data_IF_932692122346
#
_entry.id   IF_932692122346
#
_cell.length_a   1.000
_cell.length_b   1.000
_cell.length_c   1.000
_cell.angle_alpha   90.00
_cell.angle_beta   90.00
_cell.angle_gamma   90.00
#
_symmetry.space_group_name_H-M   'P 1'
#
loop_
_entity.id
_entity.type
_entity.pdbx_description
1 polymer ?
#
# COMPACT_ATOMS: atom_id res chain seq x y z
N UNK A 1 -55.30 -26.74 -25.57
CA UNK A 1 -53.33 -26.83 -25.56
C UNK A 1 -52.75 -25.36 -24.90
N UNK A 2 -52.18 -26.84 -23.97
CA UNK A 2 -51.10 -26.07 -22.74
C UNK A 2 -49.97 -25.53 -23.46
N UNK A 3 -49.79 -24.20 -23.73
CA UNK A 3 -47.78 -24.17 -23.70
C UNK A 3 -47.42 -24.11 -22.61
N UNK A 4 -46.82 -25.23 -22.56
CA UNK A 4 -45.54 -24.85 -21.86
C UNK A 4 -44.16 -23.80 -21.68
N UNK A 5 -44.74 -22.90 -20.71
CA UNK A 5 -43.78 -21.99 -20.53
C UNK A 5 -42.28 -22.24 -19.97
N UNK A 6 -41.13 -22.59 -20.74
CA UNK A 6 -40.16 -22.95 -20.39
C UNK A 6 -39.36 -21.99 -19.69
N UNK A 7 -39.46 -21.52 -18.24
CA UNK A 7 -38.32 -20.84 -17.78
C UNK A 7 -37.20 -21.29 -17.59
N UNK A 8 -36.14 -20.41 -18.66
CA UNK A 8 -34.68 -20.83 -18.75
C UNK A 8 -33.93 -20.15 -17.43
N UNK A 9 -33.84 -20.85 -16.53
CA UNK A 9 -33.04 -20.81 -15.00
C UNK A 9 -31.58 -20.22 -15.58
N UNK A 10 -31.20 -19.23 -16.07
CA UNK A 10 -29.78 -18.64 -16.13
C UNK A 10 -29.36 -19.08 -14.76
N UNK A 11 -28.39 -20.24 -14.74
CA UNK A 11 -27.48 -20.00 -13.38
C UNK A 11 -26.52 -19.04 -13.29
N UNK A 12 -26.54 -17.97 -12.59
CA UNK A 12 -25.48 -17.08 -12.61
C UNK A 12 -23.97 -17.21 -12.42
N UNK A 13 -23.53 -17.20 -13.62
CA UNK A 13 -22.51 -17.45 -14.24
C UNK A 13 -21.36 -17.04 -13.06
N UNK A 14 -20.85 -17.73 -12.13
CA UNK A 14 -19.77 -17.19 -11.61
C UNK A 14 -18.79 -16.37 -12.49
N UNK A 15 -19.02 -14.97 -12.37
CA UNK A 15 -17.65 -14.20 -13.29
C UNK A 15 -16.82 -13.82 -12.86
N UNK A 16 -15.98 -14.94 -12.09
CA UNK A 16 -14.31 -15.21 -11.45
C UNK A 16 -13.43 -16.51 -11.37
N UNK A 17 -14.56 -17.65 -12.14
CA UNK A 17 -14.26 -18.50 -11.63
C UNK A 17 -12.26 -18.93 -12.03
N UNK A 18 -11.95 -18.67 -13.30
CA UNK A 18 -10.77 -18.47 -13.44
C UNK A 18 -10.37 -17.51 -13.24
N UNK A 19 -8.48 -17.00 -13.75
CA UNK A 19 -7.94 -15.83 -13.72
C UNK A 19 -8.11 -15.80 -14.98
N UNK A 20 -7.98 -14.30 -14.83
CA UNK A 20 -7.96 -13.26 -16.58
C UNK A 20 -6.02 -12.77 -16.74
N UNK A 21 -5.95 -12.71 -17.31
CA UNK A 21 -4.12 -12.19 -17.49
C UNK A 21 -3.80 -12.05 -18.91
N UNK A 22 -2.99 -11.13 -18.47
CA UNK A 22 -2.40 -10.50 -20.22
C UNK A 22 -0.97 -9.92 -20.00
N UNK A 23 0.03 -10.87 -20.65
CA UNK A 23 1.49 -10.38 -20.49
C UNK A 23 1.91 -10.67 -19.04
N UNK A 24 1.50 -11.74 -17.61
CA UNK A 24 1.99 -12.01 -16.55
C UNK A 24 1.32 -13.59 -16.71
N UNK A 25 1.99 -14.14 -15.65
CA UNK A 25 1.96 -15.36 -15.95
C UNK A 25 1.94 -15.25 -13.98
N UNK A 26 1.30 -16.57 -13.20
CA UNK A 26 1.35 -16.82 -11.95
C UNK A 26 2.42 -18.05 -12.14
N UNK A 27 3.20 -18.06 -10.66
CA UNK A 27 4.22 -18.52 -10.53
C UNK A 27 3.78 -19.94 -8.98
N UNK A 28 3.32 -18.62 -8.39
CA UNK A 28 2.72 -19.58 -7.22
C UNK A 28 1.86 -18.99 -6.77
N UNK A 29 1.46 -19.93 -5.35
CA UNK A 29 0.22 -18.93 -4.46
C UNK A 29 0.43 -19.03 -3.39
N UNK A 30 -0.16 -18.67 -2.23
CA UNK A 30 -0.46 -19.30 -0.56
C UNK A 30 -1.61 -18.58 -0.05
N UNK A 31 -2.45 -19.35 0.13
CA UNK A 31 -3.98 -18.38 0.65
C UNK A 31 -3.75 -17.62 2.06
N UNK A 32 -2.57 -17.96 2.56
CA UNK A 32 -2.27 -17.06 3.86
C UNK A 32 -3.26 -17.35 4.91
N UNK A 33 -3.78 -19.07 4.78
CA UNK A 33 -4.45 -19.11 5.93
C UNK A 33 -6.11 -18.51 5.63
N UNK A 34 -6.30 -17.86 4.98
CA UNK A 34 -8.02 -17.11 4.40
C UNK A 34 -7.85 -16.45 5.37
N UNK A 35 -6.27 -15.06 5.49
CA UNK A 35 -6.49 -14.18 6.22
C UNK A 35 -6.41 -12.90 5.55
N UNK A 36 -7.49 -11.81 5.48
CA UNK A 36 -7.36 -10.55 4.88
C UNK A 36 -6.11 -9.90 4.85
N UNK A 37 -5.62 -9.82 3.91
CA UNK A 37 -4.34 -8.91 3.66
C UNK A 37 -4.37 -7.70 3.31
N UNK A 38 -3.23 -6.65 3.59
CA UNK A 38 -3.02 -5.35 3.52
C UNK A 38 -1.65 -5.11 2.68
N UNK A 39 -0.60 -4.89 3.22
CA UNK A 39 0.77 -4.98 2.73
C UNK A 39 1.80 -6.06 2.58
N UNK A 40 2.08 -6.35 1.52
CA UNK A 40 3.31 -7.59 1.47
C UNK A 40 4.41 -6.63 1.10
N UNK A 41 5.34 -7.10 2.01
CA UNK A 41 6.99 -6.50 2.05
C UNK A 41 7.77 -7.81 1.83
N UNK A 42 8.38 -7.42 0.80
CA UNK A 42 9.54 -8.30 0.24
C UNK A 42 10.84 -8.59 0.83
N UNK A 43 11.47 -9.39 1.66
CA UNK A 43 12.90 -8.88 1.66
C UNK A 43 13.92 -10.44 1.98
N UNK A 44 15.33 -10.09 1.15
CA UNK A 44 15.44 -11.07 1.52
C UNK A 44 16.89 -10.82 2.45
N UNK A 45 16.95 -12.33 3.38
CA UNK A 45 17.35 -12.14 4.37
C UNK A 45 18.36 -13.91 4.75
N UNK A 46 19.59 -13.75 5.24
CA UNK A 46 19.96 -15.35 5.21
C UNK A 46 19.94 -16.47 4.29
N UNK A 47 20.10 -16.05 3.04
CA UNK A 47 20.14 -16.28 1.51
C UNK A 47 18.79 -16.70 1.31
N UNK A 48 17.50 -16.08 1.92
CA UNK A 48 15.99 -17.25 1.58
C UNK A 48 15.47 -15.77 1.37
N UNK A 49 14.57 -15.21 0.83
CA UNK A 49 13.02 -14.20 0.12
C UNK A 49 12.21 -14.39 1.41
N UNK A 50 11.90 -13.79 2.14
CA UNK A 50 10.80 -13.29 3.30
C UNK A 50 9.99 -12.57 2.50
N UNK A 51 8.47 -12.69 2.49
CA UNK A 51 7.14 -12.29 2.37
C UNK A 51 7.10 -11.90 3.60
N UNK A 52 6.66 -10.93 4.17
CA UNK A 52 6.31 -10.20 5.04
C UNK A 52 4.46 -9.81 4.68
N UNK A 53 3.58 -10.25 5.37
CA UNK A 53 2.04 -9.74 4.80
C UNK A 53 1.23 -9.17 6.04
N UNK A 54 0.93 -7.61 5.78
CA UNK A 54 0.32 -7.58 7.42
C UNK A 54 -1.25 -7.95 6.77
N UNK A 55 -1.66 -7.68 7.78
CA UNK A 55 -3.04 -8.23 7.89
C UNK A 55 -4.19 -7.13 8.06
N UNK A 56 -5.25 -7.12 7.89
CA UNK A 56 -6.41 -6.25 8.64
C UNK A 56 -7.12 -6.89 9.57
N UNK A 57 -8.07 -6.86 10.69
CA UNK A 57 -8.81 -7.52 11.54
C UNK A 57 -9.26 -8.71 10.94
N UNK A 58 -10.47 -9.71 11.41
CA UNK A 58 -11.00 -10.70 11.26
C UNK A 58 -12.33 -9.87 10.37
N UNK A 59 -13.05 -11.13 9.56
CA UNK A 59 -14.51 -11.23 9.32
C UNK A 59 -15.24 -10.90 10.48
N UNK A 60 -16.55 -10.74 10.28
CA UNK A 60 -17.97 -10.85 11.07
C UNK A 60 -18.04 -12.45 11.49
N UNK A 61 -17.49 -13.43 10.23
CA UNK A 61 -17.74 -14.50 9.85
C UNK A 61 -16.52 -15.04 10.76
N UNK A 62 -15.70 -14.88 10.38
CA UNK A 62 -14.00 -15.34 11.12
C UNK A 62 -13.44 -14.51 11.58
N UNK A 63 -13.67 -13.81 13.46
CA UNK A 63 -12.87 -12.55 13.78
C UNK A 63 -11.60 -13.40 14.19
N UNK A 64 -11.36 -14.86 13.91
CA UNK A 64 -10.39 -15.53 14.53
C UNK A 64 -9.89 -16.44 13.66
N UNK A 65 -9.37 -16.53 12.42
CA UNK A 65 -8.99 -17.51 11.51
C UNK A 65 -8.03 -18.13 12.32
N UNK A 66 -8.27 -19.95 11.92
CA UNK A 66 -7.49 -21.20 12.46
C UNK A 66 -6.44 -20.63 11.74
N UNK A 67 -5.09 -21.08 13.00
CA UNK A 67 -3.67 -21.20 12.40
C UNK A 67 -3.37 -22.90 12.21
N UNK A 68 -3.26 -23.55 10.99
CA UNK A 68 -3.14 -24.60 11.29
C UNK A 68 -1.87 -25.09 11.67
N UNK A 69 -0.64 -24.06 11.90
CA UNK A 69 0.28 -24.63 12.30
C UNK A 69 0.66 -24.90 13.86
N UNK A 70 -0.73 -23.59 14.65
CA UNK A 70 -0.59 -24.25 16.13
C UNK A 70 -1.55 -24.39 16.49
N UNK A 71 -2.89 -24.74 15.90
CA UNK A 71 -4.30 -25.40 15.99
C UNK A 71 -5.04 -24.13 16.80
N UNK A 72 -4.72 -23.32 16.90
CA UNK A 72 -4.81 -21.94 18.06
C UNK A 72 -5.69 -20.94 17.32
N UNK A 73 -7.00 -20.89 17.60
CA UNK A 73 -7.57 -19.15 16.80
C UNK A 73 -7.18 -18.13 16.89
N UNK A 74 -6.65 -17.31 16.46
CA UNK A 74 -5.63 -15.97 16.30
C UNK A 74 -6.43 -15.50 15.69
N UNK A 75 -6.12 -13.92 16.53
CA UNK A 75 -6.17 -12.65 15.75
C UNK A 75 -5.31 -12.14 15.02
N UNK A 76 -5.84 -12.33 13.51
CA UNK A 76 -4.90 -11.75 12.15
C UNK A 76 -3.69 -10.36 12.37
N UNK A 77 -2.57 -10.72 11.82
CA UNK A 77 -1.67 -9.99 12.50
C UNK A 77 -0.50 -9.98 11.37
N UNK A 78 0.49 -10.64 11.25
CA UNK A 78 1.01 -10.68 10.39
C UNK A 78 1.64 -12.13 9.80
N UNK A 79 1.89 -12.51 8.72
CA UNK A 79 2.36 -13.46 8.12
C UNK A 79 3.49 -13.60 7.58
N UNK A 80 4.37 -14.64 8.37
CA UNK A 80 6.05 -14.42 7.52
C UNK A 80 5.98 -15.63 6.64
N UNK A 81 6.19 -15.63 4.69
CA UNK A 81 5.77 -16.93 4.14
C UNK A 81 7.69 -17.01 3.94
N UNK A 82 7.84 -17.92 3.57
CA UNK A 82 9.40 -17.93 2.68
C UNK A 82 8.87 -18.07 1.22
N UNK A 83 9.56 -17.06 0.26
CA UNK A 83 9.61 -17.03 -0.96
C UNK A 83 10.59 -17.43 -2.10
N UNK A 84 11.49 -18.00 -1.88
CA UNK A 84 12.34 -18.16 -2.17
C UNK A 84 12.29 -19.03 -3.35
N UNK A 85 11.63 -20.27 -3.47
CA UNK A 85 11.15 -20.49 -4.56
C UNK A 85 9.82 -19.50 -4.82
N UNK A 86 9.91 -18.94 -5.78
CA UNK A 86 8.17 -18.14 -5.65
C UNK A 86 7.37 -19.06 -6.48
N UNK A 87 7.51 -20.64 -7.10
CA UNK A 87 6.47 -21.58 -7.42
C UNK A 87 6.51 -22.37 -6.10
N UNK A 88 6.41 -22.52 -4.62
CA UNK A 88 6.60 -23.55 -3.61
C UNK A 88 6.70 -22.18 -2.71
N UNK A 89 5.61 -21.33 -2.22
CA UNK A 89 6.00 -20.42 -1.35
C UNK A 89 5.41 -21.45 0.50
N UNK A 90 6.25 -21.33 1.20
CA UNK A 90 5.96 -21.48 2.40
C UNK A 90 5.54 -20.87 3.36
N UNK A 91 4.57 -21.49 4.10
CA UNK A 91 3.89 -20.52 5.56
C UNK A 91 4.85 -20.95 6.67
N UNK A 92 5.52 -19.69 7.30
CA UNK A 92 6.74 -19.85 8.41
C UNK A 92 6.12 -19.63 9.79
N UNK A 93 5.24 -18.47 9.78
CA UNK A 93 4.84 -18.22 11.20
C UNK A 93 3.68 -16.92 11.16
N UNK A 94 3.05 -16.84 11.96
CA UNK A 94 2.19 -15.89 11.93
C UNK A 94 2.33 -15.17 13.73
N UNK A 95 2.32 -13.65 14.03
CA UNK A 95 2.52 -13.31 14.61
C UNK A 95 1.33 -12.27 14.82
N UNK A 96 0.06 -13.06 16.11
CA UNK A 96 -1.05 -12.03 16.12
C UNK A 96 -1.47 -11.11 16.23
N UNK A 97 -1.93 -10.15 15.47
CA UNK A 97 -2.26 -8.56 15.99
C UNK A 97 -3.35 -8.06 16.91
N UNK A 98 -3.57 -7.42 16.92
CA UNK A 98 -4.84 -6.34 17.32
C UNK A 98 -5.86 -6.76 17.19
N UNK A 99 -6.84 -7.24 18.58
CA UNK A 99 -8.29 -7.64 18.08
C UNK A 99 -8.97 -6.27 17.49
N UNK A 100 -9.55 -6.75 16.18
CA UNK A 100 -10.98 -6.37 15.91
C UNK A 100 -11.21 -6.77 14.54
N UNK A 101 -12.47 -6.12 14.10
CA UNK A 101 -12.71 -6.48 12.27
C UNK A 101 -11.97 -5.26 11.38
N UNK A 102 -11.40 -6.08 10.44
CA UNK A 102 -11.44 -5.09 9.13
C UNK A 102 -10.16 -4.08 9.52
N UNK A 103 -10.66 -2.83 9.21
CA UNK A 103 -9.10 -1.83 9.73
C UNK A 103 -9.28 -1.20 11.77
N UNK A 104 -10.03 -2.31 12.21
CA UNK A 104 -10.32 -2.28 13.67
C UNK A 104 -9.00 -2.88 14.24
N UNK A 105 -8.68 -3.99 14.06
CA UNK A 105 -7.69 -4.71 14.28
C UNK A 105 -6.57 -5.29 12.80
N UNK A 106 -6.28 -6.38 13.20
CA UNK A 106 -4.78 -6.93 12.65
C UNK A 106 -3.57 -6.22 12.80
N UNK A 107 -2.95 -5.84 11.79
CA UNK A 107 -1.65 -5.59 11.62
C UNK A 107 -1.10 -5.18 10.33
N UNK A 108 -1.77 -4.02 9.90
CA UNK A 108 -1.99 -4.07 8.37
C UNK A 108 -0.56 -3.90 7.63
N UNK A 109 0.30 -2.94 8.33
CA UNK A 109 1.47 -2.63 7.90
C UNK A 109 2.60 -3.24 8.20
N UNK A 110 4.16 -3.15 6.91
CA UNK A 110 4.88 -4.10 7.87
C UNK A 110 6.08 -3.09 6.68
N UNK A 111 7.29 -3.14 7.36
CA UNK A 111 8.59 -2.79 6.91
C UNK A 111 9.58 -2.96 7.59
N UNK A 112 10.67 -3.93 6.91
CA UNK A 112 12.05 -4.32 7.69
C UNK A 112 13.24 -4.14 6.89
N UNK A 113 14.15 -3.59 7.82
CA UNK A 113 15.39 -3.45 7.84
C UNK A 113 16.21 -4.72 8.11
N UNK A 114 17.66 -4.75 7.91
CA UNK A 114 18.37 -5.47 8.00
C UNK A 114 19.13 -4.85 9.41
N UNK A 115 19.62 -5.31 10.32
CA UNK A 115 20.24 -4.59 11.77
C UNK A 115 21.53 -4.28 11.43
N UNK A 116 22.44 -4.66 10.53
CA UNK A 116 23.77 -3.95 9.96
C UNK A 116 23.47 -2.72 9.17
N UNK A 117 22.16 -3.18 8.57
CA UNK A 117 21.69 -1.65 7.57
C UNK A 117 21.80 -0.13 8.99
N UNK A 118 20.75 -0.41 9.68
CA UNK A 118 21.07 0.82 11.17
C UNK A 118 21.74 0.89 11.51
N UNK A 119 22.41 2.52 11.76
CA UNK A 119 23.32 3.12 12.48
C UNK A 119 23.74 2.25 14.17
N UNK A 120 22.50 1.78 14.78
CA UNK A 120 23.02 1.62 15.98
C UNK A 120 21.94 -0.35 15.75
N UNK A 121 21.77 -0.91 15.21
CA UNK A 121 20.89 -2.27 14.95
C UNK A 121 21.95 -3.46 15.59
N UNK A 122 21.74 -4.40 15.80
CA UNK A 122 22.24 -5.36 15.87
C UNK A 122 22.30 -6.23 14.33
N UNK A 123 24.04 -6.28 14.04
CA UNK A 123 24.19 -6.53 12.69
C UNK A 123 23.29 -8.01 12.67
N UNK A 124 23.71 -8.79 13.37
CA UNK A 124 23.23 -10.57 12.99
C UNK A 124 21.25 -10.23 12.89
N UNK A 125 20.84 -8.95 13.36
CA UNK A 125 19.15 -8.67 13.58
C UNK A 125 18.58 -8.55 12.49
N UNK A 126 17.72 -9.20 11.80
CA UNK A 126 16.26 -8.53 11.09
C UNK A 126 15.42 -7.87 11.65
N UNK A 127 15.08 -6.45 11.58
CA UNK A 127 14.15 -5.90 12.23
C UNK A 127 12.98 -5.94 11.24
N UNK A 128 11.74 -6.14 11.74
CA UNK A 128 10.61 -5.83 11.04
C UNK A 128 9.35 -4.81 12.02
N UNK A 129 9.30 -3.53 11.54
CA UNK A 129 8.59 -2.88 11.81
C UNK A 129 6.92 -2.73 11.29
N UNK A 130 5.96 -2.76 12.32
CA UNK A 130 4.75 -3.23 12.09
C UNK A 130 3.46 -2.12 12.51
N UNK A 131 2.17 -1.88 12.43
CA UNK A 131 1.23 -1.25 13.06
C UNK A 131 0.76 -2.88 14.24
N UNK A 132 0.46 -2.17 15.21
CA UNK A 132 -0.38 -3.37 15.61
C UNK A 132 -1.67 -2.85 15.81
N UNK A 133 -3.00 -3.51 15.15
CA UNK A 133 -3.93 -2.70 15.31
C UNK A 133 -3.86 -1.15 14.86
N UNK A 134 -4.59 -0.58 15.72
CA UNK A 134 -5.33 0.88 15.76
C UNK A 134 -3.90 1.40 17.20
N UNK A 135 -3.40 0.66 18.10
CA UNK A 135 -3.10 1.05 19.07
C UNK A 135 -1.60 0.99 19.35
N UNK A 136 -1.07 0.46 18.38
CA UNK A 136 0.75 0.66 19.02
C UNK A 136 1.24 0.38 17.20
N UNK A 137 2.56 0.65 17.40
CA UNK A 137 3.71 0.52 16.50
C UNK A 137 4.70 -0.89 17.21
N UNK A 138 4.89 -1.72 16.48
CA UNK A 138 5.58 -2.93 17.35
C UNK A 138 7.08 -2.57 16.11
N UNK A 139 8.29 -3.02 16.73
CA UNK A 139 9.64 -3.97 16.16
C UNK A 139 10.10 -4.96 16.69
N UNK A 140 9.82 -5.90 15.74
CA UNK A 140 10.15 -7.24 16.20
C UNK A 140 11.50 -7.73 15.53
N UNK A 141 12.29 -8.91 16.14
CA UNK A 141 13.53 -9.01 15.63
C UNK A 141 13.12 -10.65 14.84
N UNK A 142 13.28 -10.99 13.69
CA UNK A 142 12.35 -12.00 12.47
C UNK A 142 14.09 -11.94 12.11
N UNK A 143 15.40 -12.30 12.28
CA UNK A 143 16.16 -13.13 12.10
C UNK A 143 16.04 -14.60 11.80
N UNK A 144 15.36 -15.37 12.36
CA UNK A 144 14.73 -16.65 12.21
C UNK A 144 13.28 -15.86 12.08
N UNK A 145 12.68 -16.12 10.92
CA UNK A 145 11.38 -15.85 10.83
C UNK A 145 10.53 -16.61 11.06
N UNK A 146 10.68 -17.67 11.50
CA UNK A 146 10.11 -19.30 12.28
C UNK A 146 9.58 -18.72 13.75
N UNK A 147 10.40 -17.88 14.28
CA UNK A 147 10.37 -17.46 15.46
C UNK A 147 10.40 -15.88 15.72
N UNK A 148 9.97 -14.99 15.84
CA UNK A 148 10.51 -13.88 15.90
C UNK A 148 9.63 -13.49 17.01
N UNK A 149 10.45 -12.27 17.48
CA UNK A 149 10.67 -11.56 19.05
C UNK A 149 10.34 -10.33 19.35
N UNK A 150 9.56 -10.17 19.96
CA UNK A 150 9.19 -8.51 19.96
C UNK A 150 10.37 -7.93 20.44
N UNK A 151 10.73 -6.76 20.12
CA UNK A 151 11.68 -6.06 20.63
C UNK A 151 11.28 -4.97 21.57
N UNK A 152 10.15 -3.80 21.04
CA UNK A 152 9.75 -2.61 21.32
C UNK A 152 8.67 -2.33 20.40
N UNK A 153 7.35 -2.08 21.46
CA UNK A 153 5.99 -1.74 21.06
C UNK A 153 6.32 -0.27 21.95
N UNK A 154 5.62 0.96 20.49
CA UNK A 154 5.63 2.31 20.98
C UNK A 154 3.44 2.18 20.95
N UNK A 155 3.39 2.43 22.34
CA UNK A 155 1.92 2.42 22.92
C UNK A 155 1.33 3.65 22.85
N UNK A 156 0.09 4.00 23.32
CA UNK A 156 -0.39 5.03 23.83
C UNK A 156 -0.92 6.29 22.75
N UNK A 157 -1.08 5.43 21.83
CA UNK A 157 -1.76 6.25 20.14
C UNK A 157 -2.81 5.05 19.96
N UNK A 158 -4.14 5.85 19.16
CA UNK A 158 -4.76 5.39 18.40
C UNK A 158 -4.54 5.45 16.83
N UNK A 159 -5.43 4.91 15.72
CA UNK A 159 -5.51 5.10 14.51
C UNK A 159 -4.12 4.76 13.70
N UNK A 160 -3.21 3.27 14.09
CA UNK A 160 -2.06 3.42 12.87
C UNK A 160 -2.58 3.03 11.61
N UNK A 161 -2.18 3.00 10.76
CA UNK A 161 -1.71 3.03 9.85
C UNK A 161 -1.00 2.71 8.72
N UNK A 162 0.04 3.95 8.14
CA UNK A 162 0.64 3.41 7.14
C UNK A 162 2.33 3.59 8.20
N UNK A 163 3.53 3.34 7.92
CA UNK A 163 4.80 3.39 8.02
C UNK A 163 5.72 3.48 7.02
N UNK A 164 7.00 4.74 7.12
CA UNK A 164 7.89 4.06 6.27
C UNK A 164 8.99 4.35 7.43
N UNK A 165 9.96 3.54 6.68
CA UNK A 165 11.41 3.28 7.59
C UNK A 165 12.62 3.70 6.68
N UNK A 166 13.38 4.55 6.95
CA UNK A 166 14.64 4.59 6.23
C UNK A 166 15.76 3.90 7.09
N UNK A 167 16.36 2.75 6.53
CA UNK A 167 16.97 1.52 6.92
C UNK A 167 18.45 2.14 7.43
N UNK A 168 18.56 2.98 6.47
CA UNK A 168 20.37 3.59 6.81
C UNK A 168 20.28 4.57 7.51
N UNK A 169 19.35 6.04 7.65
CA UNK A 169 19.63 6.58 9.03
C UNK A 169 18.20 6.26 9.99
N UNK A 170 17.70 5.07 10.63
CA UNK A 170 16.62 4.85 10.82
C UNK A 170 15.68 5.79 11.44
N UNK A 171 15.78 7.26 10.45
CA UNK A 171 14.70 7.32 10.85
C UNK A 171 13.36 6.59 10.66
N UNK A 172 11.92 7.06 11.13
CA UNK A 172 10.81 6.50 10.90
C UNK A 172 9.82 7.63 10.67
N UNK A 173 9.01 7.58 9.84
CA UNK A 173 7.50 8.35 9.43
C UNK A 173 6.22 7.71 9.43
N UNK A 174 5.90 7.21 10.95
CA UNK A 174 5.05 6.75 11.58
C UNK A 174 3.28 7.21 11.62
N UNK A 175 2.40 6.48 11.19
CA UNK A 175 1.02 7.28 11.13
C UNK A 175 0.29 6.70 11.90
N UNK A 176 -0.12 7.74 13.05
CA UNK A 176 -0.81 7.60 14.06
C UNK A 176 -1.67 8.71 14.69
N UNK A 177 -2.27 8.52 15.21
CA UNK A 177 -3.12 9.18 16.35
C UNK A 177 -2.11 9.43 17.61
N UNK A 178 -2.10 10.81 18.07
CA UNK A 178 -1.53 11.10 19.16
C UNK A 178 -2.53 12.27 20.58
N UNK A 179 -2.87 11.58 21.53
CA UNK A 179 -3.70 12.59 22.47
C UNK A 179 -3.60 13.90 22.10
N UNK A 180 -4.86 14.59 22.07
CA UNK A 180 -4.74 15.85 21.54
C UNK A 180 -4.83 16.58 20.43
N UNK A 181 -4.64 16.18 19.51
CA UNK A 181 -4.47 16.47 18.39
C UNK A 181 -5.93 16.09 17.39
N UNK A 182 -6.28 16.74 16.74
CA UNK A 182 -8.10 17.38 16.43
C UNK A 182 -8.04 15.90 15.02
N UNK A 183 -6.74 15.33 14.37
CA UNK A 183 -7.47 14.02 13.81
C UNK A 183 -6.35 12.57 14.60
N UNK A 184 -7.21 11.27 13.53
CA UNK A 184 -7.26 9.89 14.11
C UNK A 184 -5.75 9.93 13.34
N UNK A 185 -5.10 10.50 12.44
CA UNK A 185 -4.72 9.73 11.60
C UNK A 185 -3.01 11.36 11.25
N UNK A 186 -1.91 11.12 11.88
CA UNK A 186 -0.83 12.21 11.63
C UNK A 186 0.49 11.17 11.55
N UNK A 187 1.29 12.34 11.88
CA UNK A 187 2.71 11.88 11.51
C UNK A 187 3.51 11.74 12.91
N UNK A 188 4.04 10.88 13.18
CA UNK A 188 4.92 10.59 14.22
C UNK A 188 6.35 10.45 13.43
N UNK A 189 7.69 11.22 14.19
CA UNK A 189 8.59 10.96 13.59
C UNK A 189 9.77 10.84 14.45
N UNK A 190 10.22 9.52 14.10
CA UNK A 190 11.13 9.01 15.47
C UNK A 190 12.15 8.33 14.13
N UNK A 191 13.35 8.42 15.54
CA UNK A 191 14.82 7.88 15.42
C UNK A 191 14.38 6.55 15.90
N UNK A 192 14.70 5.45 14.81
CA UNK A 192 14.86 4.36 15.27
C UNK A 192 16.09 3.38 15.03
N UNK A 193 17.26 4.22 15.36
CA UNK A 193 18.77 3.87 14.80
C UNK A 193 18.61 2.91 15.63
N UNK A 194 18.62 2.51 16.87
CA UNK A 194 18.48 1.63 18.06
C UNK A 194 17.05 1.08 18.04
N UNK A 195 16.71 0.35 17.52
CA UNK A 195 15.17 -0.28 17.67
C UNK A 195 14.98 -0.88 19.20
N UNK A 196 15.67 -1.16 19.69
CA UNK A 196 15.04 -1.21 21.45
C UNK A 196 15.16 -0.03 22.11
N UNK A 197 15.87 1.18 21.74
CA UNK A 197 15.82 2.33 22.28
C UNK A 197 15.15 3.81 21.31
N UNK A 198 13.90 3.36 20.70
CA UNK A 198 13.51 4.54 20.27
C UNK A 198 13.16 5.69 20.57
N UNK A 199 13.90 6.81 19.72
CA UNK A 199 13.40 8.72 20.44
C UNK A 199 12.49 8.64 19.55
N UNK A 200 11.14 9.62 20.32
CA UNK A 200 10.20 10.39 19.33
C UNK A 200 11.10 11.80 18.82
N UNK A 201 11.14 11.99 17.68
CA UNK A 201 11.46 13.22 17.27
C UNK A 201 10.50 14.45 17.16
N UNK A 202 9.18 14.40 17.04
CA UNK A 202 8.48 15.50 16.66
C UNK A 202 7.12 14.90 16.25
N UNK A 203 6.25 15.39 16.64
CA UNK A 203 4.72 15.25 15.64
C UNK A 203 4.86 16.40 14.37
N UNK A 204 4.07 15.77 13.50
CA UNK A 204 3.73 16.64 12.52
C UNK A 204 2.81 16.34 11.75
N UNK A 205 2.21 17.14 10.38
CA UNK A 205 1.10 17.19 10.13
C UNK A 205 0.67 18.62 9.40
N UNK A 206 -0.64 18.62 8.84
CA UNK A 206 -1.22 19.82 8.39
C UNK A 206 -1.66 20.84 9.34
N UNK A 207 -1.60 21.80 9.36
CA UNK A 207 -2.12 23.06 9.92
C UNK A 207 -3.13 22.84 10.30
N UNK A 208 -3.97 22.99 10.85
CA UNK A 208 -5.40 22.82 11.32
C UNK A 208 -5.63 21.50 11.93
N UNK A 209 -4.41 20.77 12.07
CA UNK A 209 -4.78 19.16 12.62
C UNK A 209 -4.04 19.28 14.04
N UNK A 210 -3.33 20.66 14.64
CA UNK A 210 -2.40 20.33 16.01
C UNK A 210 -3.60 20.53 16.90
N UNK A 211 -3.30 20.71 18.50
CA UNK A 211 -3.73 21.06 19.30
C UNK A 211 -4.20 22.17 19.85
N UNK A 212 -5.06 22.91 19.83
CA UNK A 212 -5.98 24.27 20.16
C UNK A 212 -6.04 25.12 18.71
N UNK A 213 -5.79 24.72 17.31
CA UNK A 213 -6.19 24.84 15.93
C UNK A 213 -7.87 25.06 15.95
N UNK A 214 -8.03 26.50 15.70
CA UNK A 214 -9.50 27.12 15.39
C UNK A 214 -9.74 26.00 13.66
N UNK A 215 -10.84 26.65 13.65
CA UNK A 215 -11.27 26.73 11.98
C UNK A 215 -11.61 24.61 11.63
N UNK A 216 -12.43 24.80 10.01
CA UNK A 216 -12.14 23.04 9.66
C UNK A 216 -11.12 22.60 9.95
N UNK A 217 -10.94 21.35 10.37
CA UNK A 217 -10.02 20.24 10.25
C UNK A 217 -9.34 19.88 8.89
N UNK A 218 -8.37 19.80 8.37
CA UNK A 218 -7.73 19.70 7.15
C UNK A 218 -7.98 18.11 6.94
N UNK A 219 -7.90 17.19 6.03
CA UNK A 219 -8.56 15.71 6.07
C UNK A 219 -6.67 15.14 6.18
N UNK A 220 -7.30 14.01 6.36
CA UNK A 220 -6.18 13.11 7.33
C UNK A 220 -4.86 12.54 6.55
N UNK A 221 -3.73 12.33 7.33
CA UNK A 221 -2.60 11.57 6.83
C UNK A 221 -3.16 9.84 6.23
N UNK A 222 -2.41 9.31 5.02
CA UNK A 222 -2.50 7.96 4.94
C UNK A 222 -1.03 7.75 5.54
N UNK A 223 -0.08 8.09 4.39
CA UNK A 223 1.16 7.99 4.50
C UNK A 223 2.68 8.87 3.95
N UNK A 224 3.33 8.39 3.89
CA UNK A 224 4.79 9.53 3.90
C UNK A 224 5.69 8.53 2.90
N UNK A 225 6.46 8.56 1.25
CA UNK A 225 7.36 8.38 1.68
C UNK A 225 8.80 9.27 1.15
N UNK A 226 9.88 8.91 1.98
CA UNK A 226 11.27 9.49 2.11
C UNK A 226 12.07 8.77 1.06
N UNK A 227 12.50 10.20 0.22
CA UNK A 227 14.02 10.04 -0.38
C UNK A 227 14.97 9.61 0.72
N UNK A 228 15.04 9.67 1.68
CA UNK A 228 16.52 9.98 2.36
C UNK A 228 17.31 10.38 2.31
N UNK A 229 18.22 10.50 3.31
CA UNK A 229 19.37 12.00 2.99
C UNK A 229 20.01 12.33 1.65
N UNK A 230 20.17 11.46 0.60
CA UNK A 230 20.30 12.10 -0.79
C UNK A 230 18.98 12.83 -1.30
N UNK A 231 18.08 11.97 -1.43
CA UNK A 231 17.30 13.17 -2.02
C UNK A 231 16.44 14.47 -0.92
N UNK A 232 16.80 14.67 0.37
CA UNK A 232 16.23 15.17 1.17
C UNK A 232 14.40 15.65 0.93
N UNK A 233 14.17 14.80 0.62
CA UNK A 233 12.74 14.94 0.29
C UNK A 233 11.60 14.13 1.45
N UNK A 234 10.71 14.33 1.92
CA UNK A 234 9.81 13.79 2.18
C UNK A 234 8.19 13.89 1.72
N UNK A 235 7.67 12.89 0.41
CA UNK A 235 6.05 13.20 0.44
C UNK A 235 5.08 12.73 0.94
N UNK A 236 4.35 13.40 1.62
CA UNK A 236 3.17 12.85 2.12
C UNK A 236 1.87 13.13 1.24
N UNK A 237 1.28 11.54 1.85
CA UNK A 237 -0.28 11.82 1.08
C UNK A 237 -1.20 11.85 1.86
N UNK A 238 -1.96 12.94 2.25
CA UNK A 238 -3.08 13.11 2.95
C UNK A 238 -4.91 12.93 2.11
N UNK A 239 -6.32 12.46 2.45
CA UNK A 239 -7.18 12.44 2.08
C UNK A 239 -7.46 11.41 1.06
N UNK A 240 -7.50 9.93 1.73
CA UNK A 240 -7.63 8.86 0.84
C UNK A 240 -8.12 8.49 -0.45
N UNK A 241 -9.30 9.08 -0.47
CA UNK A 241 -10.42 9.13 -1.30
C UNK A 241 -10.86 9.98 -1.81
N UNK A 242 -11.11 11.10 -1.36
CA UNK A 242 -12.05 12.89 -0.93
C UNK A 242 -10.49 13.77 -0.75
N UNK A 243 -10.53 14.89 -1.13
CA UNK A 243 -9.64 16.26 -0.90
C UNK A 243 -8.34 16.07 -0.76
N UNK A 244 -8.05 15.01 -1.34
CA UNK A 244 -6.42 15.10 -1.51
C UNK A 244 -5.28 15.87 -1.32
N UNK A 245 -4.44 15.98 -0.83
CA UNK A 245 -3.18 16.42 -0.83
C UNK A 245 -1.98 15.89 -1.01
N UNK A 246 -1.12 15.84 -2.19
CA UNK A 246 -0.02 15.94 -2.06
C UNK A 246 1.19 17.04 -1.47
N UNK A 247 1.98 17.19 -0.39
CA UNK A 247 2.96 17.75 0.59
C UNK A 247 4.29 17.02 -0.18
N UNK A 248 5.08 18.26 -0.25
CA UNK A 248 6.31 18.11 -0.56
C UNK A 248 6.96 18.57 0.60
N UNK A 249 8.17 18.43 1.56
CA UNK A 249 8.62 18.54 2.62
C UNK A 249 10.47 18.47 2.44
N UNK A 250 10.47 19.24 2.94
CA UNK A 250 12.35 19.08 3.15
C UNK A 250 12.37 18.50 4.55
N UNK A 251 13.46 17.39 4.03
CA UNK A 251 13.77 16.57 5.25
C UNK A 251 14.49 17.17 6.72
N UNK A 252 15.75 17.96 6.21
CA UNK A 252 16.56 18.15 7.18
C UNK A 252 15.71 19.27 7.77
N UNK A 253 14.88 20.23 7.21
CA UNK A 253 14.46 21.36 7.95
C UNK A 253 13.41 20.38 8.72
N UNK A 254 12.59 19.26 8.73
CA UNK A 254 11.69 18.72 9.30
C UNK A 254 12.13 18.19 10.35
N UNK A 255 13.50 17.44 10.40
CA UNK A 255 14.48 17.12 11.46
C UNK A 255 14.49 18.01 12.72
N UNK A 256 15.37 18.97 12.24
CA UNK A 256 15.95 19.74 12.44
C UNK A 256 15.41 21.31 12.86
N UNK A 257 14.14 21.68 12.56
CA UNK A 257 13.68 22.78 12.84
C UNK A 257 12.57 22.95 13.87
N UNK A 258 12.49 24.05 14.30
CA UNK A 258 11.44 23.69 14.92
C UNK A 258 10.40 22.94 16.03
N UNK A 259 10.23 22.39 16.92
CA UNK A 259 9.22 21.10 16.89
C UNK A 259 8.22 21.25 17.66
N UNK A 260 7.65 22.24 17.92
CA UNK A 260 6.68 22.58 18.44
C UNK A 260 5.57 22.92 17.53
N UNK A 261 3.96 22.25 17.73
CA UNK A 261 3.33 22.24 16.24
C UNK A 261 2.36 23.64 16.46
N UNK A 262 2.97 24.35 15.87
CA UNK A 262 2.45 25.92 15.90
C UNK A 262 2.25 25.92 14.27
N UNK A 263 1.26 26.53 13.61
CA UNK A 263 1.19 26.67 12.18
C UNK A 263 2.47 27.12 11.37
N UNK A 264 2.99 27.71 11.51
CA UNK A 264 4.26 28.12 11.54
C UNK A 264 5.33 27.24 11.46
N UNK A 265 5.80 26.30 12.32
CA UNK A 265 6.50 25.14 12.12
C UNK A 265 6.21 23.96 11.35
N UNK A 266 4.92 24.00 11.50
CA UNK A 266 4.44 22.95 10.34
C UNK A 266 4.04 22.97 9.21
N UNK A 267 4.37 24.65 8.58
CA UNK A 267 4.68 25.11 7.69
C UNK A 267 6.13 25.13 6.81
N UNK A 268 7.11 25.78 8.12
CA UNK A 268 8.49 25.84 7.99
C UNK A 268 8.96 24.65 6.82
N UNK A 269 9.24 23.13 7.20
CA UNK A 269 9.41 22.27 6.03
C UNK A 269 8.76 21.92 4.65
N UNK A 270 7.59 22.39 4.76
CA UNK A 270 6.76 22.58 3.42
C UNK A 270 7.75 23.19 1.93
N UNK A 271 7.93 22.49 0.90
CA UNK A 271 8.58 23.34 -0.01
C UNK A 271 7.47 23.24 -1.04
N UNK A 272 6.67 22.22 -1.14
CA UNK A 272 5.47 22.38 -1.95
C UNK A 272 4.40 21.69 -1.60
N UNK A 273 2.64 22.07 -2.19
CA UNK A 273 2.00 21.18 -2.67
C UNK A 273 0.78 21.22 -3.50
N UNK A 274 0.35 20.26 -3.57
CA UNK A 274 -0.68 20.30 -4.61
C UNK A 274 -1.90 19.95 -3.50
N UNK A 275 -2.66 20.70 -3.78
CA UNK A 275 -4.39 20.13 -3.68
C UNK A 275 -5.37 19.64 -4.79
N UNK A 276 -5.80 18.16 -4.55
CA UNK A 276 -6.59 17.87 -5.39
C UNK A 276 -8.13 17.88 -5.35
N UNK A 277 -8.44 17.64 -6.21
CA UNK A 277 -10.54 18.13 -6.32
C UNK A 277 -10.78 17.18 -5.02
N UNK A 278 -12.16 17.75 -4.50
CA UNK A 278 -12.82 17.32 -3.20
C UNK A 278 -12.96 15.92 -3.82
N UNK A 279 -13.24 15.39 -5.02
CA UNK A 279 -13.66 14.12 -5.87
C UNK A 279 -12.89 12.93 -5.71
N UNK A 280 -11.75 13.41 -5.15
CA UNK A 280 -10.30 12.84 -5.49
C UNK A 280 -9.02 12.84 -4.43
N UNK A 281 -8.78 11.69 -3.82
CA UNK A 281 -7.75 11.31 -2.90
C UNK A 281 -6.48 11.74 -3.14
N UNK A 282 -5.50 11.49 -2.08
CA UNK A 282 -3.54 10.78 -2.04
C UNK A 282 -3.70 9.87 -1.50
N UNK A 283 -3.97 8.41 -1.61
CA UNK A 283 -3.51 7.36 -1.03
C UNK A 283 -1.82 7.10 -0.53
N UNK A 284 -0.97 6.80 -1.98
CA UNK A 284 0.15 7.22 -1.92
C UNK A 284 0.61 7.78 -3.11
N UNK A 285 1.66 8.78 -2.44
CA UNK A 285 2.79 9.96 -3.37
C UNK A 285 4.16 9.34 -4.13
N UNK A 286 4.13 8.16 -4.36
CA UNK A 286 5.04 7.37 -5.13
C UNK A 286 6.14 8.47 -5.71
N UNK A 287 7.97 8.43 -5.32
CA UNK A 287 8.55 10.26 -6.00
C UNK A 287 9.30 9.31 -7.21
N UNK A 288 9.11 9.50 -8.39
CA UNK A 288 9.93 9.18 -9.32
C UNK A 288 10.67 10.63 -10.19
N UNK A 289 11.96 10.20 -9.41
CA UNK A 289 12.51 11.33 -10.03
C UNK A 289 14.10 11.22 -10.86
N UNK A 290 14.49 12.71 -11.24
CA UNK A 290 15.26 12.52 -12.47
C UNK A 290 15.13 11.84 -13.40
N UNK A 291 13.69 11.76 -14.11
CA UNK A 291 13.22 10.81 -15.08
C UNK A 291 13.86 11.62 -16.50
N UNK A 292 14.29 11.11 -17.60
CA UNK A 292 14.82 11.21 -18.46
C UNK A 292 13.16 11.63 -18.92
N UNK A 293 13.06 12.37 -19.93
CA UNK A 293 11.45 12.51 -20.70
C UNK A 293 12.27 12.24 -22.28
N UNK A 294 12.09 10.69 -22.56
CA UNK A 294 12.39 10.85 -23.96
C UNK A 294 11.89 12.06 -25.57
N UNK A 295 10.67 12.11 -25.25
CA UNK A 295 10.35 13.52 -26.49
C UNK A 295 11.03 14.99 -25.96
N UNK A 296 11.31 14.84 -25.06
CA UNK A 296 12.13 16.44 -24.54
C UNK A 296 13.92 15.99 -24.59
N UNK A 297 14.74 14.77 -25.04
CA UNK A 297 15.68 14.77 -25.44
C UNK A 297 16.47 15.88 -25.75
N UNK A 298 15.41 16.39 -26.91
CA UNK A 298 16.63 17.75 -27.70
C UNK A 298 16.20 18.90 -26.83
N UNK A 299 15.82 19.16 -26.06
CA UNK A 299 15.05 20.15 -25.53
C UNK A 299 16.74 21.20 -24.37
N UNK A 300 16.34 22.33 -24.72
CA UNK A 300 17.43 22.79 -23.83
C UNK A 300 17.36 22.80 -22.16
N UNK A 301 16.04 22.73 -22.18
CA UNK A 301 15.54 22.81 -20.55
C UNK A 301 14.60 21.75 -20.52
N UNK A 302 14.43 20.71 -19.31
CA UNK A 302 13.46 19.78 -19.13
C UNK A 302 13.68 18.42 -19.32
N UNK A 303 14.44 18.31 -20.19
CA UNK A 303 14.72 16.97 -20.68
C UNK A 303 15.10 15.69 -20.01
N UNK A 304 15.00 16.63 -18.37
CA UNK A 304 15.13 15.64 -17.40
C UNK A 304 14.07 16.33 -16.15
N UNK A 305 13.27 15.57 -15.99
CA UNK A 305 11.74 16.03 -14.69
C UNK A 305 11.86 15.24 -13.80
N UNK A 306 11.36 15.53 -12.50
CA UNK A 306 11.05 14.94 -11.15
C UNK A 306 9.16 15.18 -11.33
N UNK A 307 9.23 13.59 -10.74
CA UNK A 307 7.63 13.40 -10.77
C UNK A 307 7.23 12.72 -9.67
N UNK A 308 5.76 13.04 -9.52
CA UNK A 308 4.98 12.14 -8.21
C UNK A 308 3.88 11.56 -8.48
N UNK A 309 3.64 9.79 -8.67
CA UNK A 309 2.84 9.39 -9.04
C UNK A 309 2.07 9.07 -8.05
N UNK A 310 0.87 10.24 -8.23
CA UNK A 310 -0.34 10.25 -7.09
C UNK A 310 -1.26 9.40 -7.02
N UNK A 311 -1.12 7.55 -6.22
CA UNK A 311 -2.56 6.66 -6.38
C UNK A 311 -3.62 7.53 -4.83
N UNK A 312 -4.68 7.12 -6.29
CA UNK A 312 -5.80 7.45 -5.33
C UNK A 312 -6.46 5.82 -4.65
N UNK A 313 -7.42 5.47 -3.84
CA UNK A 313 -7.99 4.86 -3.20
C UNK A 313 -9.57 4.51 -3.62
N UNK A 314 -9.91 3.38 -3.85
CA UNK A 314 -11.55 3.21 -3.94
C UNK A 314 -11.81 2.92 -2.64
N UNK A 315 -13.00 3.02 -1.62
CA UNK A 315 -13.49 3.06 -0.87
C UNK A 315 -14.90 1.91 -0.71
N UNK A 316 -15.69 2.40 -1.79
CA UNK A 316 -17.01 1.86 -1.59
C UNK A 316 -16.88 0.69 -3.18
N UNK A 317 -17.85 -0.06 -2.72
CA UNK A 317 -18.47 -1.45 -3.76
C UNK A 317 -19.30 -0.90 -4.88
N UNK A 318 -19.55 -1.57 -5.77
CA UNK A 318 -20.20 -1.24 -7.61
C UNK A 318 -19.95 0.27 -7.52
N UNK A 319 -19.52 1.23 -7.34
CA UNK A 319 -18.95 2.01 -8.19
C UNK A 319 -19.91 3.27 -7.73
N UNK A 320 -20.31 3.18 -5.73
CA UNK A 320 -20.99 4.13 -5.51
C UNK A 320 -19.98 5.65 -5.12
N UNK A 321 -19.15 5.20 -5.59
CA UNK A 321 -18.57 7.01 -5.11
C UNK A 321 -18.01 7.41 -6.43
N UNK A 322 -17.52 8.74 -6.48
CA UNK A 322 -16.45 9.21 -7.53
C UNK A 322 -14.98 8.12 -8.34
N UNK A 323 -14.65 7.98 -8.82
CA UNK A 323 -13.68 7.11 -9.70
C UNK A 323 -12.69 8.05 -8.96
N UNK A 324 -11.27 7.23 -8.73
CA UNK A 324 -10.15 7.16 -8.26
C UNK A 324 -9.08 6.48 -9.06
N UNK A 325 -8.18 7.19 -9.59
CA UNK A 325 -7.23 7.30 -10.83
C UNK A 325 -6.14 7.28 -9.92
N UNK A 326 -4.66 6.96 -11.21
CA UNK A 326 -3.64 7.59 -10.67
C UNK A 326 -3.44 8.43 -11.43
N UNK A 327 -2.30 9.30 -10.77
CA UNK A 327 -2.04 10.92 -11.34
C UNK A 327 -0.30 10.88 -11.38
N UNK A 328 0.20 11.42 -12.17
CA UNK A 328 1.04 11.68 -12.95
C UNK A 328 1.85 13.21 -12.66
N UNK A 329 2.29 13.49 -11.73
CA UNK A 329 2.40 14.96 -11.26
C UNK A 329 3.95 16.03 -11.04
N UNK A 330 4.04 16.15 -12.27
CA UNK A 330 5.46 17.28 -12.65
C UNK A 330 5.70 18.58 -11.31
N UNK A 331 6.54 17.60 -10.34
CA UNK A 331 7.46 18.24 -9.22
C UNK A 331 8.58 18.82 -9.55
N UNK A 332 9.20 18.89 -10.63
CA UNK A 332 10.41 19.89 -11.22
C UNK A 332 10.58 20.69 -10.19
N UNK A 333 9.57 21.74 -10.39
CA UNK A 333 9.39 22.96 -9.82
C UNK A 333 8.71 22.74 -8.24
N UNK A 334 8.96 22.39 -7.68
CA UNK A 334 8.89 21.41 -6.29
C UNK A 334 7.62 22.76 -5.86
N UNK A 335 7.16 24.10 -6.05
CA UNK A 335 6.52 25.20 -5.28
C UNK A 335 5.38 24.90 -6.11
N UNK A 336 5.48 24.39 -6.88
CA UNK A 336 4.25 25.06 -8.54
C UNK A 336 3.57 23.25 -9.15
N UNK A 337 3.78 22.38 -8.32
CA UNK A 337 3.62 21.01 -8.76
C UNK A 337 2.28 21.01 -9.78
N UNK A 338 2.16 20.28 -10.60
CA UNK A 338 1.15 19.98 -11.93
C UNK A 338 0.81 19.19 -12.28
N UNK A 339 -0.60 18.14 -12.58
CA UNK A 339 -0.80 17.30 -13.07
C UNK A 339 -0.82 17.15 -14.46
N UNK A 340 0.46 16.34 -14.99
CA UNK A 340 0.54 16.22 -16.48
C UNK A 340 -0.66 15.26 -17.56
N UNK A 341 -0.70 13.57 -16.39
CA UNK A 341 -1.31 12.63 -17.21
C UNK A 341 -2.01 12.04 -16.11
N UNK A 342 -3.61 11.20 -16.35
CA UNK A 342 -4.10 10.16 -15.27
C UNK A 342 -4.35 8.72 -16.11
N UNK A 343 -4.26 7.66 -15.00
CA UNK A 343 -4.46 6.89 -15.25
C UNK A 343 -5.74 6.07 -14.88
N UNK A 344 -6.13 5.07 -15.45
CA UNK A 344 -7.44 4.10 -14.31
C UNK A 344 -7.98 3.15 -15.44
N UNK A 345 -8.16 2.16 -15.06
CA UNK A 345 -9.22 0.72 -16.16
C UNK A 345 -10.42 1.32 -16.33
N UNK A 346 -10.83 1.01 -17.82
CA UNK A 346 -12.52 1.57 -18.00
C UNK A 346 -12.94 0.59 -17.65
N UNK A 347 -13.96 0.81 -16.84
CA UNK A 347 -15.48 0.00 -16.68
C UNK A 347 -15.80 -0.85 -17.30
N UNK A 348 -16.02 -0.57 -18.61
CA UNK A 348 -16.40 -1.10 -19.64
C UNK A 348 -15.60 -2.41 -19.99
N UNK A 349 -14.15 -2.22 -19.77
CA UNK A 349 -13.37 -3.63 -20.24
C UNK A 349 -13.69 -4.55 -19.52
N UNK A 350 -13.94 -4.67 -18.29
CA UNK A 350 -14.37 -5.98 -17.57
C UNK A 350 -15.82 -5.55 -16.99
N UNK A 351 -16.88 -4.85 -17.03
CA UNK A 351 -18.14 -4.96 -16.45
C UNK A 351 -17.76 -4.60 -14.73
N UNK A 352 -16.69 -3.51 -14.52
CA UNK A 352 -16.62 -4.18 -13.16
C UNK A 352 -16.96 -3.72 -12.23
N UNK A 353 -18.11 -2.78 -12.16
CA UNK A 353 -19.06 -2.15 -11.42
C UNK A 353 -20.15 -3.34 -10.96
N UNK A 354 -20.50 -4.49 -11.99
CA UNK A 354 -21.50 -5.21 -11.90
C UNK A 354 -21.10 -6.59 -10.98
N UNK A 355 -19.64 -6.48 -11.33
CA UNK A 355 -19.02 -7.64 -10.67
C UNK A 355 -18.53 -8.03 -9.34
N UNK A 356 -19.00 -6.87 -8.26
CA UNK A 356 -18.87 -7.06 -6.80
C UNK A 356 -17.72 -6.56 -6.49
N UNK A 357 -18.03 -5.98 -5.20
CA UNK A 357 -16.32 -5.30 -4.21
C UNK A 357 -16.13 -3.79 -4.83
N UNK A 358 -14.85 -3.36 -4.46
CA UNK A 358 -14.18 -1.98 -5.02
C UNK A 358 -14.16 -1.87 -6.75
N UNK A 359 -14.01 -1.21 -7.24
CA UNK A 359 -13.52 -1.15 -8.56
C UNK A 359 -12.84 0.35 -8.32
N UNK A 360 -11.65 0.66 -9.04
CA UNK A 360 -10.61 1.88 -8.67
C UNK A 360 -9.43 1.59 -7.76
N UNK A 361 -8.56 2.65 -8.36
CA UNK A 361 -7.06 2.62 -7.82
C UNK A 361 -7.03 1.77 -6.29
N UNK A 362 -6.12 1.33 -5.18
CA UNK A 362 -5.53 1.36 -4.16
C UNK A 362 -4.53 1.67 -3.80
N UNK A 363 -3.70 0.60 -4.28
CA UNK A 363 -1.80 0.91 -4.06
C UNK A 363 -0.96 0.85 -4.98
N UNK A 364 0.09 1.30 -5.25
CA UNK A 364 1.52 1.31 -6.13
C UNK A 364 2.17 0.56 -5.37
N UNK A 365 2.79 -0.58 -6.04
CA UNK A 365 4.11 -0.65 -5.39
C UNK A 365 5.10 0.07 -4.84
N UNK A 366 5.71 0.15 -3.78
CA UNK A 366 6.95 1.06 -2.66
C UNK A 366 7.79 0.55 -2.86
N UNK A 367 8.63 -0.41 -3.45
CA UNK A 367 9.76 -0.22 -3.70
C UNK A 367 10.07 -0.12 -5.12
N UNK A 368 11.44 0.73 -4.89
CA UNK A 368 12.72 1.43 -5.85
C UNK A 368 13.11 0.29 -6.14
N UNK A 369 12.98 -0.81 -6.45
CA UNK A 369 14.13 -1.83 -7.31
C UNK A 369 14.16 -1.24 -8.57
N UNK A 370 15.48 -1.00 -8.65
CA UNK A 370 16.19 -0.46 -10.34
C UNK A 370 15.60 -1.78 -11.24
N UNK A 371 15.23 -2.56 -10.97
CA UNK A 371 14.63 -3.29 -12.56
C UNK A 371 13.32 -2.41 -13.19
N UNK A 372 12.26 -1.98 -12.52
CA UNK A 372 11.41 -1.18 -12.70
C UNK A 372 10.94 0.12 -12.39
N UNK A 373 12.16 1.15 -11.39
CA UNK A 373 12.03 1.97 -10.96
C UNK A 373 12.32 2.99 -12.88
N UNK A 374 10.97 3.96 -12.68
CA UNK A 374 11.47 5.05 -13.95
C UNK A 374 11.07 4.91 -14.87
N UNK A 375 10.17 3.26 -14.76
CA UNK A 375 9.50 2.40 -16.13
C UNK A 375 8.87 1.89 -16.26
N UNK A 376 8.07 0.90 -15.15
CA UNK A 376 7.00 0.60 -14.74
C UNK A 376 6.32 0.91 -13.47
N UNK A 377 5.44 0.63 -12.85
CA UNK A 377 4.67 0.83 -11.80
C UNK A 377 3.70 -0.19 -11.78
N UNK A 378 3.42 -0.61 -11.33
CA UNK A 378 2.24 -1.70 -10.90
C UNK A 378 1.44 -1.21 -9.41
N UNK A 379 0.30 -1.33 -10.00
CA UNK A 379 -1.32 -0.46 -9.14
C UNK A 379 -2.14 -1.91 -9.27
N UNK A 380 -2.58 -1.99 -8.22
CA UNK A 380 -3.35 -2.66 -7.53
C UNK A 380 -5.03 -2.08 -7.87
N UNK A 381 -5.93 -2.45 -8.36
CA UNK A 381 -7.07 -2.04 -9.17
C UNK A 381 -8.37 -2.55 -8.37
N UNK A 382 -8.05 -3.45 -7.02
CA UNK A 382 -9.59 -4.57 -6.49
C UNK A 382 -9.96 -5.30 -7.11
N UNK A 383 -11.39 -5.24 -7.62
CA UNK A 383 -11.72 -6.08 -8.51
C UNK A 383 -11.10 -6.28 -9.67
N UNK A 384 -10.53 -5.54 -10.20
CA UNK A 384 -9.80 -5.46 -11.69
C UNK A 384 -8.46 -5.76 -11.52
N UNK A 385 -8.23 -6.48 -10.31
CA UNK A 385 -6.46 -7.46 -9.93
C UNK A 385 -5.54 -6.48 -10.51
N UNK A 386 -4.16 -6.40 -10.48
CA UNK A 386 -2.88 -6.12 -10.81
C UNK A 386 -2.98 -5.50 -12.16
N UNK A 387 -2.34 -4.15 -12.10
CA UNK A 387 -2.03 -3.35 -13.58
C UNK A 387 -0.53 -3.17 -13.31
N UNK A 388 0.32 -3.21 -15.01
CA UNK A 388 1.42 -3.00 -14.98
C UNK A 388 1.35 -2.12 -15.84
N UNK A 389 1.62 -1.06 -15.64
CA UNK A 389 2.09 0.81 -16.16
C UNK A 389 2.81 0.86 -16.42
N UNK A 390 3.17 1.47 -17.76
CA UNK A 390 4.47 1.94 -18.28
C UNK A 390 4.65 3.52 -18.19
N UNK A 391 5.32 3.88 -17.47
CA UNK A 391 5.46 5.41 -16.80
C UNK A 391 6.80 6.10 -17.87
N UNK A 392 7.14 5.41 -18.73
CA UNK A 392 8.51 6.00 -19.36
C UNK A 392 8.38 7.42 -20.06
N UNK A 393 6.97 7.83 -20.57
CA UNK A 393 6.23 8.44 -21.11
C UNK A 393 5.41 9.18 -19.75
N UNK A 394 5.81 10.29 -19.15
CA UNK A 394 4.86 10.21 -18.05
C UNK A 394 3.56 11.16 -18.50
N UNK A 395 3.78 11.71 -19.70
CA UNK A 395 2.09 12.69 -19.97
C UNK A 395 1.44 11.78 -20.76
N UNK A 396 1.88 10.13 -20.85
CA UNK A 396 1.01 9.24 -21.90
C UNK A 396 1.17 7.96 -20.80
N UNK A 397 1.03 7.85 -19.79
CA UNK A 397 0.86 6.26 -18.84
C UNK A 397 0.30 5.29 -19.74
N UNK A 398 0.66 3.78 -19.87
CA UNK A 398 -0.18 3.39 -20.76
C UNK A 398 0.23 1.85 -20.01
N UNK A 399 -1.11 1.25 -19.72
CA UNK A 399 -1.25 -0.78 -19.33
C UNK A 399 -0.89 -1.11 -20.30
N UNK A 400 0.21 -1.79 -19.72
CA UNK A 400 1.18 -2.80 -20.97
C UNK A 400 0.89 -4.52 -20.15
N UNK A 401 0.69 -4.89 -18.86
CA UNK A 401 0.03 -6.06 -18.68
C UNK A 401 -1.28 -5.99 -17.37
N UNK A 402 -1.51 -6.89 -17.06
CA UNK A 402 -2.64 -7.28 -16.21
C UNK A 402 -2.92 -8.80 -15.67
N UNK A 403 -3.23 -8.82 -14.57
CA UNK A 403 -3.18 -10.28 -13.82
C UNK A 403 -4.81 -10.06 -12.51
N UNK A 404 -5.69 -10.77 -12.99
CA UNK A 404 -6.86 -10.69 -12.15
C UNK A 404 -7.05 -12.21 -11.53
N UNK A 405 -6.85 -12.40 -10.43
CA UNK A 405 -6.74 -13.91 -9.75
C UNK A 405 -8.12 -14.62 -10.03
N UNK A 406 -8.07 -15.87 -9.62
CA UNK A 406 -9.87 -16.25 -9.34
C UNK A 406 -9.66 -16.10 -8.24
N UNK A 407 -11.42 -15.85 -8.18
CA UNK A 407 -11.95 -16.62 -6.64
C UNK A 407 -11.68 -17.80 -6.02
N UNK A 408 -11.58 -18.09 -4.63
CA UNK A 408 -11.22 -19.48 -4.35
C UNK A 408 -12.69 -19.59 -3.04
N UNK A 409 -12.55 -20.85 -2.73
CA UNK A 409 -13.51 -21.13 -1.38
C UNK A 409 -13.79 -20.11 0.03
N UNK A 410 -12.39 -19.42 -0.06
CA UNK A 410 -12.27 -18.61 0.83
C UNK A 410 -12.63 -17.32 0.51
N UNK A 411 -12.55 -16.79 -0.87
CA UNK A 411 -12.66 -15.63 -1.14
C UNK A 411 -14.05 -15.11 -0.58
N UNK A 412 -13.97 -14.00 0.68
CA UNK A 412 -15.30 -13.11 1.22
C UNK A 412 -15.89 -12.50 0.50
N UNK A 413 -17.41 -12.56 0.84
CA UNK A 413 -18.53 -11.39 0.14
C UNK A 413 -18.39 -10.33 0.32
N UNK A 414 -18.45 -9.50 -0.41
CA UNK A 414 -18.52 -8.02 -0.76
C UNK A 414 -20.28 -7.45 -0.75
N UNK A 415 -20.16 -6.47 0.08
CA UNK A 415 -22.37 -6.06 0.19
C UNK A 415 -22.52 -4.74 0.16
N UNK A 416 -23.21 -4.54 -0.74
CA UNK A 416 -23.94 -3.08 -0.48
C UNK A 416 -25.24 -3.16 0.28
N UNK A 417 -25.63 -2.00 0.44
CA UNK A 417 -27.20 -1.82 1.14
C UNK A 417 -27.92 -1.38 0.27
N UNK A 418 -28.75 -1.65 -0.62
CA UNK A 418 -30.08 -1.58 -1.42
C UNK A 418 -30.54 -0.48 -0.48
N UNK A 419 -31.36 -0.08 -1.80
CA UNK A 419 -32.19 1.55 -0.87
C UNK A 419 -33.60 1.28 -0.04
N UNK A 420 -33.44 -0.11 0.11
CA UNK A 420 -34.82 -0.61 0.92
C UNK A 420 -34.53 -1.30 1.83
N UNK A 421 -33.26 -1.29 2.47
CA UNK A 421 -32.68 -1.57 3.48
C UNK A 421 -32.00 -2.69 3.29
N UNK A 422 -32.36 -3.53 2.61
CA UNK A 422 -31.42 -4.80 2.23
C UNK A 422 -30.35 -5.31 1.77
N UNK A 423 -29.40 -6.20 2.15
CA UNK A 423 -28.32 -6.33 2.07
C UNK A 423 -27.91 -7.46 0.56
N UNK A 424 -27.25 -6.82 -0.80
CA UNK A 424 -26.96 -7.81 -1.84
C UNK A 424 -25.27 -7.96 -1.70
N UNK A 425 -24.87 -9.41 -1.82
CA UNK A 425 -22.98 -9.76 -1.58
C UNK A 425 -22.90 -10.68 -2.34
N UNK A 426 -21.98 -10.18 -2.98
CA UNK A 426 -20.90 -10.84 -4.05
C UNK A 426 -20.20 -11.65 -3.93
N UNK A 427 -19.23 -12.64 -4.41
CA UNK A 427 -18.14 -12.66 -4.33
C UNK A 427 -17.26 -12.75 -4.69
N UNK A 428 -16.34 -11.68 -4.99
CA UNK A 428 -15.10 -10.96 -6.00
C UNK A 428 -14.07 -10.83 -5.16
N UNK A 429 -12.78 -11.07 -5.73
CA UNK A 429 -11.47 -10.68 -5.49
C UNK A 429 -11.41 -9.13 -5.07
N UNK A 430 -10.68 -9.07 -4.35
CA UNK A 430 -9.93 -7.62 -3.72
C UNK A 430 -8.30 -7.62 -3.89
N UNK A 431 -7.83 -7.48 -4.89
CA UNK A 431 -6.60 -7.00 -4.93
C UNK A 431 -6.21 -6.40 -4.81
N UNK A 432 -5.59 -5.80 -3.30
CA UNK A 432 -5.51 -5.10 -2.23
C UNK A 432 -4.15 -4.04 -2.55
N UNK A 433 -3.02 -4.84 -2.59
CA UNK A 433 -1.64 -4.19 -2.69
C UNK A 433 -1.07 -5.16 -3.76
N UNK A 434 0.20 -4.71 -3.76
CA UNK A 434 0.91 -5.31 -4.78
C UNK A 434 2.55 -4.84 -4.27
N UNK A 435 3.61 -5.72 -4.70
CA UNK A 435 5.14 -5.20 -4.02
C UNK A 435 6.02 -5.68 -5.55
N UNK A 436 7.11 -5.47 -5.42
CA UNK A 436 8.07 -6.30 -6.22
C UNK A 436 9.30 -6.27 -5.51
N UNK A 437 10.46 -7.12 -6.27
CA UNK A 437 11.57 -7.96 -5.90
C UNK A 437 12.77 -7.47 -6.64
N UNK A 438 13.29 -7.57 -6.52
CA UNK A 438 15.21 -7.89 -6.99
C UNK A 438 15.08 -8.80 -8.17
N UNK A 439 14.26 -9.97 -8.08
CA UNK A 439 14.17 -10.68 -8.56
C UNK A 439 13.57 -10.32 -9.89
N UNK A 440 12.88 -9.69 -9.95
CA UNK A 440 11.73 -9.27 -10.90
C UNK A 440 10.48 -9.60 -10.78
N UNK A 441 10.00 -10.43 -9.58
CA UNK A 441 8.53 -11.21 -9.09
C UNK A 441 7.81 -10.28 -8.96
N UNK A 442 6.84 -10.46 -8.79
CA UNK A 442 5.52 -8.88 -7.95
C UNK A 442 4.64 -9.90 -7.40
N UNK A 443 4.16 -9.43 -6.52
CA UNK A 443 3.29 -10.02 -5.18
C UNK A 443 2.26 -9.43 -5.06
N UNK A 444 1.12 -9.42 -5.13
CA UNK A 444 -0.26 -9.42 -4.74
C UNK A 444 -0.99 -10.18 -3.92
N UNK A 445 -1.69 -9.76 -3.05
CA UNK A 445 -2.34 -9.81 -1.89
C UNK A 445 -3.53 -9.33 -2.04
N UNK A 446 -4.76 -10.06 -1.24
CA UNK A 446 -6.21 -9.82 -1.69
C UNK A 446 -6.95 -9.66 -0.03
N UNK A 447 -7.49 -8.75 -0.35
CA UNK A 447 -8.39 -8.01 1.37
C UNK A 447 -9.88 -9.13 1.31
N UNK A 448 -9.92 -9.55 0.13
CA UNK A 448 -10.98 -10.49 0.48
C UNK A 448 -10.51 -11.97 0.56
N UNK A 449 -9.35 -12.17 1.49
CA UNK A 449 -8.76 -13.88 1.88
C UNK A 449 -8.69 -14.37 0.58
N UNK A 450 -8.72 -14.06 -0.56
CA UNK A 450 -8.19 -14.61 -1.82
C UNK A 450 -6.50 -15.16 -1.83
N UNK A 451 -6.14 -14.22 -0.97
CA UNK A 451 -4.16 -15.04 -0.21
C UNK A 451 -3.58 -14.19 -1.04
N UNK A 452 -2.14 -14.68 -1.24
CA UNK A 452 -0.93 -14.34 -1.75
C UNK A 452 -0.84 -14.85 -3.09
N UNK A 453 -0.74 -14.01 -4.73
CA UNK A 453 -0.44 -14.52 -6.02
C UNK A 453 1.18 -14.05 -6.06
N UNK A 454 2.60 -14.84 -6.23
CA UNK A 454 3.71 -14.43 -7.01
C UNK A 454 3.67 -14.65 -8.54
N UNK A 455 4.07 -13.24 -8.81
CA UNK A 455 3.85 -13.32 -10.52
C UNK A 455 5.07 -12.74 -11.10
N UNK A 456 4.82 -13.36 -12.90
CA UNK A 456 5.52 -12.56 -13.49
C UNK A 456 5.58 -12.03 -14.52
N UNK A 457 6.37 -10.87 -15.32
CA UNK A 457 6.03 -10.35 -16.73
C UNK A 457 6.21 -11.60 -17.46
N UNK A 458 5.14 -11.69 -18.59
CA UNK A 458 5.72 -12.53 -19.71
C UNK A 458 5.30 -11.95 -21.28
N UNK A 459 5.06 -12.34 -22.26
CA UNK A 459 5.22 -11.87 -24.34
C UNK A 459 6.23 -10.32 -23.92
N UNK A 460 5.39 -9.09 -23.94
CA UNK A 460 6.20 -8.55 -24.47
C UNK A 460 7.00 -6.85 -23.59
N UNK A 461 5.85 -7.54 -22.11
CA UNK A 461 6.30 -6.56 -20.92
C UNK A 461 7.72 -6.39 -20.40
N UNK A 462 8.14 -7.82 -20.25
CA UNK A 462 9.71 -7.62 -19.68
C UNK A 462 11.11 -6.69 -20.18
N UNK A 463 10.50 -6.46 -21.74
CA UNK A 463 11.71 -5.74 -22.52
C UNK A 463 11.30 -4.22 -21.62
N UNK A 464 10.56 -3.82 -21.52
CA UNK A 464 10.49 -2.48 -20.91
C UNK A 464 11.48 -2.66 -19.28
N UNK A 465 11.23 -3.82 -18.55
CA UNK A 465 11.86 -3.93 -17.31
C UNK A 465 13.67 -3.81 -17.64
N UNK A 466 14.23 -3.39 -16.36
CA UNK A 466 16.02 -3.24 -16.53
C UNK A 466 16.62 -4.89 -15.50
N UNK A 467 16.30 -5.86 -16.73
CA UNK A 467 16.57 -6.86 -15.67
C UNK A 467 18.39 -7.18 -16.14
N UNK A 468 18.46 -7.66 -14.60
CA UNK A 468 20.46 -7.88 -14.87
C UNK A 468 20.42 -8.71 -16.16
N UNK A 469 21.40 -8.37 -16.64
CA UNK A 469 21.91 -9.48 -18.08
C UNK A 469 22.89 -10.57 -17.04
#
# INVERSE_FOLDING_TARGET
MLAACIVTLAAPVLAQSKPEAKDMALLGSNDLQARSAYQPTIHSQGGRWIAYIGHHGGTKEIPKPRNPLTGADEFNGTSLVDVTDPRRPKYLFHIPGDEGLAEDGGAQMVRVCDGKGLPKGDPNAVYMLRTFGNKAHEIWNTADPAAPKLVTRLAGIKGTHKNWWECDTGIAYLVSGVPGWRVDRMTEVYDLSDPAKPVKLRDFALPGQQPAAGGPTPTRLHGAISTGPKGNRVYFAYGTNEGGVLQIVDREKLLNGPKEPTEENLRYPQVGRLDMSPLTGAHTTFPVLEMPVAEFAKDKVGKVRNFVVVTNEQIKNECEEPRQFVWMVDVTVERYPASVSTWGVPEASGGFCARGGRFGTHASNESMTPIYYKRLMFFSHFNAGVRAVDIRDPYHMKEVAYYIPAITKNTDKRCIKLADGQERCKTAIQTNNVEVDDRGYFYIVDRANTGLHILELTGAAPRIANFPR
#
